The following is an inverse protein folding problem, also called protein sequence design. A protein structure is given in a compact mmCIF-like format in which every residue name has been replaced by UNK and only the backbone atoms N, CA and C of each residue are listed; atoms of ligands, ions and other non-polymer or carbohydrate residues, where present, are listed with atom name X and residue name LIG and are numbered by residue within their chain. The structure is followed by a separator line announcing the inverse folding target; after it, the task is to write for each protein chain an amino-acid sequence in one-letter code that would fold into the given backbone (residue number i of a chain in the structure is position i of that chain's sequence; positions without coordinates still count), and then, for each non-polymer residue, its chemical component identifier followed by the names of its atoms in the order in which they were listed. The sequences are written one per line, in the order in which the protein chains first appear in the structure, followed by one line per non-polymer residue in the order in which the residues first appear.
data_IF_522751039683
#
_entry.id   IF_522751039683
#
_cell.length_a   1.000
_cell.length_b   1.000
_cell.length_c   1.000
_cell.angle_alpha   90.00
_cell.angle_beta   90.00
_cell.angle_gamma   90.00
#
_symmetry.space_group_name_H-M   'P 1'
#
loop_
_entity.id
_entity.type
_entity.pdbx_description
1 polymer ?
#
# COMPACT_ATOMS: atom_id res chain seq x y z
N UNK A 1 15.04 -11.32 -29.11
CA UNK A 1 15.19 -10.16 -28.60
C UNK A 1 13.51 -9.68 -28.45
N UNK A 2 12.95 -11.04 -27.34
CA UNK A 2 11.86 -11.05 -27.44
C UNK A 2 11.41 -11.86 -26.22
N UNK A 3 12.05 -11.58 -24.81
CA UNK A 3 11.72 -11.99 -23.41
C UNK A 3 10.47 -11.21 -22.77
N UNK A 4 9.32 -12.35 -23.99
CA UNK A 4 8.16 -12.47 -23.35
C UNK A 4 8.01 -11.95 -21.66
N UNK A 5 7.78 -11.16 -21.33
CA UNK A 5 7.45 -10.46 -19.73
C UNK A 5 6.25 -12.04 -19.35
N UNK A 6 6.72 -12.84 -18.53
CA UNK A 6 6.17 -13.75 -18.01
C UNK A 6 5.92 -12.99 -16.62
N UNK A 7 4.83 -12.09 -16.95
CA UNK A 7 3.68 -11.51 -15.59
C UNK A 7 3.61 -12.85 -14.53
N UNK A 8 4.32 -13.09 -13.25
CA UNK A 8 3.88 -13.98 -12.74
C UNK A 8 2.27 -13.74 -12.44
N UNK A 9 1.46 -14.81 -13.11
CA UNK A 9 0.09 -14.76 -13.11
C UNK A 9 -0.33 -15.41 -11.74
N UNK A 10 0.65 -15.89 -10.87
CA UNK A 10 0.83 -16.79 -9.60
C UNK A 10 0.32 -16.07 -8.32
N UNK A 11 0.69 -15.19 -7.83
CA UNK A 11 0.62 -13.88 -7.18
C UNK A 11 -1.09 -13.03 -6.91
N UNK A 12 -2.30 -13.44 -7.79
CA UNK A 12 -2.66 -12.22 -8.15
C UNK A 12 -4.49 -13.28 -8.00
N UNK A 13 -4.75 -12.68 -6.40
CA UNK A 13 -6.31 -13.76 -6.27
C UNK A 13 -7.05 -13.20 -7.28
N UNK A 14 -7.50 -14.60 -8.27
CA UNK A 14 -8.63 -14.02 -9.05
C UNK A 14 -10.11 -14.03 -9.47
N UNK A 15 -10.43 -13.77 -7.52
CA UNK A 15 -11.49 -13.54 -7.07
C UNK A 15 -12.11 -12.27 -7.35
N UNK A 16 -13.67 -12.62 -7.82
CA UNK A 16 -14.90 -11.61 -8.77
C UNK A 16 -14.77 -10.47 -7.33
N UNK A 17 -13.97 -10.25 -6.28
CA UNK A 17 -14.28 -9.02 -5.32
C UNK A 17 -12.96 -8.91 -4.71
N UNK A 18 -11.87 -9.25 -5.24
CA UNK A 18 -10.65 -8.47 -5.26
C UNK A 18 -10.34 -7.12 -6.06
N UNK A 19 -9.91 -5.61 -5.52
CA UNK A 19 -9.85 -4.72 -6.12
C UNK A 19 -8.41 -4.72 -5.98
N UNK A 20 -8.01 -4.75 -7.53
CA UNK A 20 -6.25 -4.76 -7.43
C UNK A 20 -6.12 -3.09 -7.31
N UNK A 21 -5.55 -2.67 -6.42
CA UNK A 21 -5.15 -1.31 -6.21
C UNK A 21 -3.39 -0.94 -6.77
N UNK A 22 -3.10 -2.08 -7.15
CA UNK A 22 -1.35 -1.99 -7.46
C UNK A 22 -1.40 -0.86 -8.69
N UNK A 23 -0.27 -0.11 -8.25
CA UNK A 23 -0.09 1.05 -9.27
C UNK A 23 -0.89 2.36 -9.13
N UNK A 24 -1.72 2.13 -8.27
CA UNK A 24 -2.76 3.39 -8.32
C UNK A 24 -2.02 4.52 -7.41
N UNK A 25 -2.32 5.22 -7.32
CA UNK A 25 -2.12 6.67 -6.50
C UNK A 25 -2.88 7.18 -5.72
N UNK A 26 -3.18 7.89 -4.58
CA UNK A 26 -4.05 8.40 -3.77
C UNK A 26 -3.21 9.35 -3.20
N UNK A 27 -3.57 10.40 -3.67
CA UNK A 27 -2.82 11.37 -2.88
C UNK A 27 -1.05 11.42 -3.33
N UNK A 28 -0.28 11.96 -2.15
CA UNK A 28 0.72 11.99 -2.14
C UNK A 28 1.80 10.18 -1.67
N UNK A 29 0.53 9.58 -2.01
CA UNK A 29 1.00 7.97 -1.88
C UNK A 29 0.68 7.01 -3.03
N UNK A 30 1.74 6.20 -3.44
CA UNK A 30 1.39 5.45 -4.97
C UNK A 30 1.85 4.04 -4.24
N UNK A 31 0.83 2.97 -4.95
CA UNK A 31 0.60 1.70 -4.14
C UNK A 31 1.74 1.16 -5.10
N UNK A 32 2.20 0.24 -4.64
CA UNK A 32 3.42 -0.31 -5.08
C UNK A 32 2.92 -1.97 -6.21
N UNK A 33 2.37 -2.31 -4.56
CA UNK A 33 2.31 -3.84 -4.44
C UNK A 33 1.03 -4.89 -3.90
N UNK A 34 0.37 -5.61 -4.18
CA UNK A 34 -0.21 -6.45 -2.96
C UNK A 34 1.09 -6.85 -1.96
N UNK A 35 0.11 -6.38 -0.40
CA UNK A 35 1.38 -7.23 0.67
C UNK A 35 0.67 -8.52 1.01
N UNK A 36 -0.65 -8.29 1.05
CA UNK A 36 -1.26 -9.51 1.68
C UNK A 36 -3.03 -9.26 2.13
N UNK A 37 -3.60 -10.40 2.22
CA UNK A 37 -4.77 -10.46 3.03
C UNK A 37 -4.92 -10.94 4.76
N UNK A 38 -5.78 -9.75 5.51
CA UNK A 38 -5.55 -10.05 6.89
C UNK A 38 -7.26 -9.72 7.12
N UNK A 39 -7.41 -10.84 7.36
CA UNK A 39 -8.62 -11.26 8.10
C UNK A 39 -10.18 -10.77 6.56
N UNK A 40 -10.47 -9.93 7.01
CA UNK A 40 -11.37 -9.27 5.68
C UNK A 40 -10.86 -8.39 4.64
N UNK A 41 -9.96 -7.58 4.88
CA UNK A 41 -8.96 -6.68 4.71
C UNK A 41 -7.84 -6.59 3.50
N UNK A 42 -7.84 -6.33 2.43
CA UNK A 42 -6.27 -6.61 1.53
C UNK A 42 -5.82 -5.45 1.87
N UNK A 43 -4.59 -5.62 2.09
CA UNK A 43 -3.21 -4.82 2.76
C UNK A 43 -2.34 -4.68 1.03
N UNK A 44 -2.34 -3.09 0.67
CA UNK A 44 -1.08 -3.33 -0.21
C UNK A 44 0.05 -2.62 0.43
N UNK A 45 1.19 -2.45 -0.04
CA UNK A 45 2.97 -1.84 0.02
C UNK A 45 2.49 -0.81 -0.59
N UNK A 46 2.34 0.38 0.13
CA UNK A 46 2.58 1.61 -0.14
C UNK A 46 3.65 2.43 -0.11
N UNK A 47 4.07 3.21 -1.01
CA UNK A 47 5.12 4.63 -1.07
C UNK A 47 4.84 6.06 -1.00
N UNK A 48 4.65 6.56 0.06
CA UNK A 48 4.64 8.12 0.38
C UNK A 48 5.56 8.99 -0.75
N UNK A 49 5.25 9.95 -1.15
CA UNK A 49 6.57 10.71 -1.64
C UNK A 49 7.66 11.17 -0.93
N UNK A 50 7.33 11.17 0.21
CA UNK A 50 8.52 11.36 1.48
C UNK A 50 9.53 10.46 1.10
N UNK A 51 9.05 9.12 0.58
CA UNK A 51 10.22 8.22 0.26
C UNK A 51 9.91 6.67 1.70
N UNK A 52 9.07 7.14 2.44
CA UNK A 52 8.97 5.91 3.43
C UNK A 52 7.91 4.97 2.65
N UNK A 53 8.13 3.38 2.82
CA UNK A 53 6.89 2.19 2.42
C UNK A 53 6.01 2.20 3.84
N UNK A 54 4.93 2.31 3.53
CA UNK A 54 4.07 1.23 4.62
C UNK A 54 2.76 0.60 4.04
N UNK A 55 1.64 0.33 4.80
CA UNK A 55 1.16 -0.89 4.85
C UNK A 55 -0.45 0.04 5.17
N UNK A 56 -0.58 -0.11 3.66
CA UNK A 56 -2.21 0.32 3.86
C UNK A 56 -2.99 -0.49 3.61
N UNK A 57 -4.29 -0.38 4.02
CA UNK A 57 -5.86 -1.27 3.80
C UNK A 57 -6.48 -0.71 2.64
N UNK A 58 -6.54 -1.45 1.67
CA UNK A 58 -7.55 -1.04 0.62
C UNK A 58 -8.60 -0.62 1.19
N UNK A 59 -9.26 -0.43 1.76
CA UNK A 59 -10.94 0.27 2.70
C UNK A 59 -10.13 1.92 3.05
N UNK A 60 -9.33 1.71 3.51
CA UNK A 60 -8.44 2.83 4.30
C UNK A 60 -7.79 3.65 2.95
N UNK A 61 -7.02 3.08 1.93
CA UNK A 61 -6.97 4.24 0.75
C UNK A 61 -8.12 4.39 -0.18
N UNK A 62 -9.05 3.46 -0.52
CA UNK A 62 -10.37 3.56 -1.06
C UNK A 62 -11.07 5.24 -0.35
N UNK A 63 -11.15 5.37 0.86
CA UNK A 63 -12.14 6.12 1.68
C UNK A 63 -10.87 6.95 1.84
N UNK A 64 -10.01 7.56 1.11
CA UNK A 64 -9.25 8.46 1.58
C UNK A 64 -8.26 8.87 2.83
N UNK A 65 -8.66 7.73 3.83
CA UNK A 65 -8.40 7.81 5.06
C UNK A 65 -6.59 7.81 4.90
N UNK A 66 -6.14 7.51 4.69
CA UNK A 66 -4.32 7.45 4.35
C UNK A 66 -4.08 7.93 3.03
N UNK A 67 -3.66 9.05 2.95
CA UNK A 67 -3.09 10.17 2.12
C UNK A 67 -1.77 10.25 2.44
N UNK A 68 -0.72 9.96 3.40
CA UNK A 68 -0.01 10.15 3.60
C UNK A 68 1.20 9.21 4.83
N UNK A 69 2.48 8.97 4.43
CA UNK A 69 3.01 8.24 5.38
C UNK A 69 3.54 8.83 7.02
N UNK A 70 2.28 10.00 7.28
CA UNK A 70 2.52 10.44 8.78
C UNK A 70 3.50 11.61 8.84
N UNK A 71 5.11 11.12 7.64
CA UNK A 71 6.03 11.94 7.85
C UNK A 71 5.59 13.39 8.38
N UNK A 72 4.39 14.33 8.30
CA UNK A 72 4.59 15.67 8.17
C UNK A 72 4.33 15.90 9.84
N UNK A 73 3.72 14.88 10.64
CA UNK A 73 3.07 14.82 11.63
C UNK A 73 3.95 14.40 13.04
N UNK A 74 5.32 14.21 12.30
CA UNK A 74 6.68 13.81 13.36
C UNK A 74 6.56 15.29 13.80
N UNK A 75 6.03 15.64 15.17
CA UNK A 75 6.73 16.51 16.27
C UNK A 75 7.83 15.07 17.09
N UNK A 76 8.76 15.27 17.27
CA UNK A 76 9.49 14.23 17.68
C UNK A 76 7.98 13.44 19.45
N UNK A 77 7.81 12.35 19.40
CA UNK A 77 7.16 12.06 20.39
C UNK A 77 8.00 11.47 21.50
N UNK A 78 8.49 12.49 22.64
CA UNK A 78 9.20 12.52 23.54
C UNK A 78 9.46 10.79 24.36
N UNK A 79 10.76 10.39 24.11
CA UNK A 79 10.81 8.84 24.79
C UNK A 79 10.68 8.83 26.03
N UNK A 80 9.73 8.30 26.19
CA UNK A 80 9.37 7.41 27.48
C UNK A 80 10.70 6.22 28.78
N UNK A 81 12.20 6.86 28.68
CA UNK A 81 12.42 6.16 29.54
C UNK A 81 12.05 6.26 30.62
N UNK A 82 11.99 4.66 30.97
CA UNK A 82 12.08 4.22 32.51
C UNK A 82 13.25 4.41 33.29
#
# INVERSE_FOLDING_TARGET
MAQLLAMDTRAYPTHSRFVDLSGQQFGDVKVKRYLGRRKESIYFVCECVCGNEFAGSSTDLRRGATKSCGCHKRAPKKEKQR
#
